data_IF_461675968910
#
_entry.id   IF_461675968910
#
_cell.length_a   1.000
_cell.length_b   1.000
_cell.length_c   1.000
_cell.angle_alpha   90.00
_cell.angle_beta   90.00
_cell.angle_gamma   90.00
#
_symmetry.space_group_name_H-M   'P 1'
#
loop_
_entity.id
_entity.type
_entity.pdbx_description
1 polymer ?
#
# COMPACT_ATOMS: atom_id res chain seq x y z
N UNK A 1 23.11 -0.77 -8.81
CA UNK A 1 22.49 -0.71 -8.84
C UNK A 1 21.84 -0.67 -8.91
N UNK A 2 21.25 -0.55 -8.30
CA UNK A 2 20.21 -0.68 -7.82
C UNK A 2 19.28 -0.04 -8.55
N UNK A 3 19.11 -0.84 -8.24
CA UNK A 3 18.39 -1.14 -8.63
C UNK A 3 17.28 -1.46 -8.01
N UNK A 4 16.80 -0.44 -8.22
CA UNK A 4 15.57 0.00 -7.23
C UNK A 4 14.47 -0.32 -7.81
N UNK A 5 13.80 -1.42 -7.54
CA UNK A 5 12.36 -1.24 -8.18
C UNK A 5 11.46 -0.26 -7.45
N UNK A 6 11.24 0.04 -6.65
CA UNK A 6 10.66 1.36 -6.04
C UNK A 6 11.37 2.45 -5.59
N UNK A 7 10.77 3.61 -6.50
CA UNK A 7 11.67 4.82 -6.18
C UNK A 7 10.54 5.72 -5.79
N UNK A 8 10.69 5.70 -4.48
CA UNK A 8 10.18 6.68 -3.30
C UNK A 8 10.49 8.36 -4.01
N UNK A 9 10.09 9.00 -5.15
CA UNK A 9 10.51 10.43 -5.18
C UNK A 9 9.99 11.32 -4.48
N UNK A 10 8.49 11.00 -3.98
CA UNK A 10 7.68 12.11 -3.40
C UNK A 10 7.69 11.30 -2.02
N UNK A 11 7.01 12.04 -1.30
CA UNK A 11 6.35 11.67 -0.08
C UNK A 11 4.93 10.88 -0.68
N UNK A 12 4.80 9.38 0.17
CA UNK A 12 3.60 9.38 -0.60
C UNK A 12 2.24 9.42 0.70
N UNK A 13 2.11 10.42 0.50
CA UNK A 13 1.24 10.87 1.40
C UNK A 13 -0.21 10.87 1.22
N UNK A 14 -1.02 9.99 2.33
CA UNK A 14 -2.69 9.72 1.97
C UNK A 14 -3.47 10.73 1.65
N UNK A 15 -4.76 10.42 0.91
CA UNK A 15 -5.65 11.75 0.33
C UNK A 15 -5.95 12.58 1.18
N UNK A 16 -6.20 12.05 2.51
CA UNK A 16 -6.68 13.31 3.45
C UNK A 16 -5.59 14.03 4.16
N UNK A 17 -4.26 13.34 3.36
CA UNK A 17 -3.19 14.90 4.31
C UNK A 17 -2.85 14.36 5.55
N UNK A 18 -2.98 13.45 6.10
CA UNK A 18 -2.62 12.88 7.30
C UNK A 18 -1.67 12.51 7.90
N UNK A 19 -1.61 11.32 6.80
CA UNK A 19 -0.73 10.36 6.66
C UNK A 19 0.66 10.12 5.47
N UNK A 20 1.65 9.79 5.73
CA UNK A 20 2.55 9.25 4.77
C UNK A 20 3.31 8.02 4.76
N UNK A 21 3.29 7.37 4.02
CA UNK A 21 4.03 6.25 3.54
C UNK A 21 5.69 6.36 3.76
N UNK A 22 6.34 5.18 4.23
CA UNK A 22 7.79 5.41 4.02
C UNK A 22 7.96 3.79 3.77
N UNK A 23 9.05 3.83 2.96
CA UNK A 23 10.01 2.01 3.18
C UNK A 23 11.29 2.38 3.54
N UNK A 24 11.45 1.78 4.11
CA UNK A 24 13.35 1.83 4.85
C UNK A 24 13.58 0.43 5.62
N UNK A 25 14.45 0.33 5.35
CA UNK A 25 14.83 -0.98 6.13
C UNK A 25 13.73 -2.22 5.56
N UNK A 26 13.92 -2.66 5.00
CA UNK A 26 12.67 -3.55 4.39
C UNK A 26 11.41 -3.26 5.47
N UNK A 27 10.95 -2.39 6.03
CA UNK A 27 9.68 -2.11 6.55
C UNK A 27 8.93 -1.35 5.72
N UNK A 28 7.69 -1.00 5.64
CA UNK A 28 6.39 0.05 5.54
C UNK A 28 6.51 0.54 6.81
N UNK A 29 6.16 1.74 6.60
CA UNK A 29 5.85 2.25 8.18
C UNK A 29 4.70 3.91 7.52
N UNK A 30 3.78 3.83 8.36
CA UNK A 30 3.13 4.75 8.62
C UNK A 30 3.24 5.59 9.25
N UNK A 31 3.88 7.05 8.65
CA UNK A 31 3.80 8.27 9.47
C UNK A 31 2.70 9.11 9.75
N UNK A 32 2.58 9.44 10.80
CA UNK A 32 0.94 10.73 10.65
C UNK A 32 2.20 11.85 10.94
N UNK A 33 1.55 13.00 9.73
CA UNK A 33 1.85 13.76 9.62
C UNK A 33 0.81 15.49 10.67
N UNK A 34 -0.54 15.04 10.52
CA UNK A 34 -1.33 15.84 11.54
C UNK A 34 -2.15 14.66 12.23
N UNK A 35 -2.51 15.41 13.27
CA UNK A 35 -3.77 14.53 14.16
C UNK A 35 -4.81 13.87 13.22
N UNK A 36 -4.73 11.88 14.18
CA UNK A 36 -6.36 11.87 13.23
C UNK A 36 -6.60 11.60 14.29
N UNK A 37 -8.33 11.92 14.34
CA UNK A 37 -9.25 12.04 15.32
C UNK A 37 -9.76 10.02 15.31
N UNK A 38 -10.06 9.75 14.25
CA UNK A 38 -10.70 8.59 13.75
C UNK A 38 -10.30 7.82 14.15
N UNK A 39 -10.56 6.72 14.86
CA UNK A 39 -10.00 5.56 15.74
C UNK A 39 -8.91 4.50 14.44
N UNK A 40 -8.19 4.17 14.71
CA UNK A 40 -7.42 4.15 16.45
C UNK A 40 -6.61 5.96 16.00
N UNK A 41 -7.00 7.09 16.77
CA UNK A 41 -6.58 8.02 16.91
C UNK A 41 -5.44 7.99 17.03
N UNK A 42 -4.45 9.10 16.65
CA UNK A 42 -2.77 9.48 16.44
C UNK A 42 -2.85 10.57 16.40
N UNK A 43 -1.55 11.08 17.37
CA UNK A 43 -1.17 12.58 17.33
C UNK A 43 0.30 12.46 16.24
N UNK A 44 0.31 13.88 15.52
CA UNK A 44 1.12 14.18 14.99
C UNK A 44 2.57 14.06 15.19
N UNK A 45 3.51 13.39 14.27
CA UNK A 45 4.48 12.07 14.91
C UNK A 45 4.52 10.93 15.14
N UNK A 46 3.90 10.18 15.41
CA UNK A 46 3.40 9.16 15.47
C UNK A 46 4.00 8.01 14.44
N UNK A 47 4.27 7.09 14.39
CA UNK A 47 5.16 6.30 13.27
C UNK A 47 4.46 5.08 14.39
N UNK A 48 4.41 3.83 12.75
CA UNK A 48 3.82 2.92 12.84
C UNK A 48 4.50 1.66 12.24
N UNK A 49 4.77 0.43 12.12
CA UNK A 49 5.53 -0.57 11.10
C UNK A 49 4.34 -1.28 10.63
N UNK A 50 3.99 -0.99 9.72
CA UNK A 50 2.59 -2.04 8.81
C UNK A 50 3.18 -3.09 8.75
N UNK A 51 3.87 -3.25 7.97
CA UNK A 51 4.92 -4.80 7.31
C UNK A 51 5.93 -4.59 6.88
N UNK A 52 6.80 -5.74 7.05
CA UNK A 52 8.27 -6.25 6.60
C UNK A 52 7.76 -6.34 6.00
N UNK A 53 8.76 -6.63 4.18
CA UNK A 53 9.23 -6.96 3.17
C UNK A 53 10.56 -7.70 3.15
N UNK A 54 10.70 -9.35 2.76
CA UNK A 54 11.85 -9.12 2.71
C UNK A 54 12.63 -9.48 1.26
N UNK A 55 10.67 -9.29 0.28
CA UNK A 55 11.63 -9.01 -1.17
C UNK A 55 11.19 -7.53 -1.62
N UNK A 56 11.92 -7.33 -2.87
CA UNK A 56 11.90 -5.84 -3.15
C UNK A 56 10.53 -5.12 -2.91
N UNK A 57 10.22 -4.02 -3.11
CA UNK A 57 9.39 -3.53 -2.83
C UNK A 57 8.43 -2.83 -4.38
N UNK A 58 7.83 -2.80 -5.17
CA UNK A 58 7.59 -2.79 -6.48
C UNK A 58 7.25 -1.50 -6.56
N UNK A 59 5.90 -1.64 -5.49
CA UNK A 59 4.88 -0.75 -5.41
C UNK A 59 4.16 -0.44 -4.46
N UNK A 60 3.76 0.57 -4.44
CA UNK A 60 3.08 1.00 -3.08
C UNK A 60 2.21 2.22 -2.79
N UNK A 61 1.22 2.13 -2.33
CA UNK A 61 0.58 3.09 -2.06
C UNK A 61 -0.90 3.19 -1.42
N UNK A 62 -1.48 4.33 -0.93
CA UNK A 62 -2.82 4.69 -0.95
C UNK A 62 -4.33 4.30 -1.38
N UNK A 63 -5.14 3.47 -0.36
CA UNK A 63 -6.40 3.59 -0.98
C UNK A 63 -7.12 5.02 -1.09
N UNK A 64 -7.69 5.35 -1.44
CA UNK A 64 -8.53 6.47 -1.94
C UNK A 64 -8.91 6.90 -0.31
N UNK A 65 -9.56 5.71 0.50
CA UNK A 65 -9.76 6.41 2.25
C UNK A 65 -8.96 6.25 2.82
N UNK A 66 -7.65 6.68 2.57
CA UNK A 66 -6.61 6.64 3.47
C UNK A 66 -6.45 6.05 4.46
N UNK A 67 -7.41 5.07 4.79
CA UNK A 67 -7.47 3.90 5.68
C UNK A 67 -6.81 2.35 5.41
N UNK A 68 -6.75 1.81 3.84
CA UNK A 68 -6.00 1.18 2.97
C UNK A 68 -4.91 1.38 2.68
N UNK A 69 -3.67 0.43 2.68
CA UNK A 69 -2.21 0.48 1.84
C UNK A 69 -2.26 -0.84 1.23
N UNK A 70 -1.69 -0.27 -0.42
CA UNK A 70 -1.64 -1.64 -0.95
C UNK A 70 -0.11 -1.55 -1.60
N UNK A 71 0.71 -3.03 -1.43
CA UNK A 71 1.73 -3.14 -2.24
C UNK A 71 2.30 -4.45 -2.80
N UNK A 72 2.87 -4.02 -4.05
CA UNK A 72 3.50 -5.16 -4.66
C UNK A 72 4.91 -5.79 -4.14
N UNK A 73 5.23 -6.93 -3.66
CA UNK A 73 6.73 -7.13 -3.55
C UNK A 73 6.96 -8.92 -4.14
N UNK A 74 7.90 -9.40 -4.65
CA UNK A 74 7.34 -10.46 -4.93
C UNK A 74 6.87 -11.03 -5.82
N UNK A 75 5.95 -11.75 -5.31
CA UNK A 75 4.45 -12.37 -6.36
C UNK A 75 3.41 -11.95 -5.61
N UNK A 76 3.51 -11.16 -4.57
CA UNK A 76 2.26 -10.90 -3.51
C UNK A 76 1.85 -9.33 -3.52
N UNK A 77 0.73 -9.52 -3.84
CA UNK A 77 -0.11 -8.34 -3.99
C UNK A 77 -0.53 -8.27 -2.39
N UNK A 78 -0.56 -7.11 -1.72
CA UNK A 78 -1.21 -7.40 -0.23
C UNK A 78 -1.90 -5.94 0.07
N UNK A 79 -2.80 -5.65 0.47
CA UNK A 79 -3.99 -4.85 1.46
C UNK A 79 -3.73 -4.57 2.48
N UNK A 80 -3.68 -4.28 3.32
CA UNK A 80 -3.88 -3.72 4.97
C UNK A 80 -4.37 -2.41 5.15
N UNK A 81 -4.88 -2.65 6.46
CA UNK A 81 -5.52 -2.10 7.08
C UNK A 81 -4.69 -1.19 7.77
N UNK A 82 -5.04 0.28 7.88
CA UNK A 82 -4.33 1.11 8.99
C UNK A 82 -4.35 0.53 10.68
N UNK A 83 -5.90 -0.09 10.75
CA UNK A 83 -6.13 0.08 11.88
C UNK A 83 -5.86 -1.38 12.38
N UNK A 84 -4.87 -1.42 13.52
CA UNK A 84 -4.21 -2.63 14.34
C UNK A 84 -5.05 -2.43 15.67
N UNK A 85 -6.71 -2.45 15.65
CA UNK A 85 -6.92 -2.01 17.37
C UNK A 85 -7.13 -3.67 17.49
N UNK A 86 -6.85 -4.26 18.59
CA UNK A 86 -7.08 -5.74 19.19
C UNK A 86 -5.62 -6.16 18.92
N UNK A 87 -4.58 -5.98 18.25
CA UNK A 87 -3.72 -6.54 18.23
C UNK A 87 -3.20 -6.90 17.10
N UNK A 88 -4.28 -6.58 15.87
CA UNK A 88 -4.61 -7.71 14.70
C UNK A 88 -4.63 -6.43 13.69
N UNK A 89 -4.33 -6.84 12.97
CA UNK A 89 -4.71 -5.30 11.74
C UNK A 89 -4.81 -6.56 10.60
N UNK A 90 -5.75 -6.21 9.89
CA UNK A 90 -6.52 -7.02 8.87
C UNK A 90 -5.83 -7.10 7.46
N UNK A 91 -5.13 -8.13 7.03
CA UNK A 91 -4.33 -8.05 5.72
C UNK A 91 -5.02 -8.96 4.71
N UNK A 92 -4.90 -8.79 3.68
CA UNK A 92 -5.43 -9.80 2.53
C UNK A 92 -4.08 -9.91 1.57
N UNK A 93 -3.50 -10.83 1.15
CA UNK A 93 -2.55 -11.18 0.10
C UNK A 93 -3.03 -12.04 -0.81
N UNK A 94 -2.83 -11.26 -2.15
CA UNK A 94 -3.06 -12.16 -3.55
C UNK A 94 -1.67 -12.89 -4.13
N UNK A 95 -1.38 -13.99 -4.19
CA UNK A 95 -0.21 -14.31 -5.56
C UNK A 95 -0.41 -14.28 -6.78
N UNK A 96 -0.46 -13.33 -7.31
CA UNK A 96 -0.08 -13.43 -8.83
C UNK A 96 0.92 -12.74 -9.33
N UNK A 97 0.89 -12.98 -11.03
CA UNK A 97 1.75 -13.17 -11.69
C UNK A 97 1.92 -11.83 -12.54
N UNK A 98 2.65 -10.90 -12.03
CA UNK A 98 2.44 -9.86 -12.23
C UNK A 98 3.51 -8.78 -12.95
N UNK A 99 3.83 -7.89 -14.21
CA UNK A 99 5.12 -7.57 -14.25
C UNK A 99 5.00 -5.98 -14.17
N UNK A 100 6.23 -5.45 -13.85
CA UNK A 100 5.92 -4.40 -13.84
C UNK A 100 5.82 -3.44 -15.55
N UNK A 101 5.44 -2.38 -15.66
CA UNK A 101 5.00 -1.52 -14.67
C UNK A 101 3.68 -1.76 -14.24
N UNK A 102 3.09 -1.65 -12.94
CA UNK A 102 2.38 -1.53 -11.69
C UNK A 102 1.43 -0.07 -11.83
N UNK A 103 0.23 0.43 -12.20
CA UNK A 103 -0.57 1.24 -11.91
C UNK A 103 -1.74 1.31 -11.33
N UNK A 104 -1.84 1.81 -10.33
CA UNK A 104 -2.42 2.11 -9.01
C UNK A 104 -3.41 3.78 -9.11
N UNK A 105 -4.85 3.74 -9.50
CA UNK A 105 -6.00 4.49 -10.00
C UNK A 105 -6.19 4.34 -8.14
N UNK A 106 -6.21 5.58 -7.48
CA UNK A 106 -6.21 5.10 -6.27
C UNK A 106 -7.99 6.04 -6.11
N UNK A 107 -8.39 6.69 -6.84
CA UNK A 107 -9.65 7.41 -7.12
C UNK A 107 -10.65 6.52 -7.30
N UNK A 108 -10.19 5.56 -8.52
CA UNK A 108 -11.17 4.38 -8.77
C UNK A 108 -11.17 3.20 -8.00
N UNK A 109 -9.79 2.98 -7.57
CA UNK A 109 -9.42 1.29 -7.04
C UNK A 109 -8.99 0.34 -7.55
N UNK A 110 -9.04 0.80 -8.74
CA UNK A 110 -8.38 0.37 -9.86
C UNK A 110 -6.75 -0.19 -10.00
N UNK A 111 -6.24 -1.15 -10.31
CA UNK A 111 -5.20 -2.08 -10.20
C UNK A 111 -4.63 -2.48 -11.76
N UNK A 112 -4.03 -1.61 -12.79
CA UNK A 112 -3.35 -2.06 -13.81
C UNK A 112 -2.30 -2.45 -14.22
N UNK A 113 -2.24 -3.61 -14.67
CA UNK A 113 -0.88 -4.33 -14.86
C UNK A 113 -0.35 -4.79 -15.93
N UNK A 114 0.20 -5.51 -16.17
CA UNK A 114 0.82 -6.54 -17.95
C UNK A 114 0.98 -8.43 -16.93
N UNK A 115 0.34 -9.15 -17.28
CA UNK A 115 0.50 -10.25 -17.08
C UNK A 115 0.89 -11.26 -18.12
N UNK A 116 2.21 -11.58 -18.17
CA UNK A 116 3.20 -12.44 -18.44
C UNK A 116 3.83 -11.12 -19.60
N UNK A 117 3.76 -9.97 -19.72
CA UNK A 117 5.04 -9.29 -19.83
C UNK A 117 3.46 -8.97 -21.95
N UNK A 118 2.57 -8.87 -22.04
CA UNK A 118 1.78 -9.26 -22.93
C UNK A 118 0.57 -8.42 -23.10
N UNK A 119 -0.07 -8.22 -21.93
CA UNK A 119 -1.57 -7.67 -21.99
C UNK A 119 -1.51 -6.86 -20.88
N UNK A 120 -3.00 -6.13 -20.57
CA UNK A 120 -3.28 -5.16 -19.68
C UNK A 120 -4.16 -5.48 -19.37
N UNK A 121 -3.71 -5.76 -17.79
CA UNK A 121 -4.94 -6.11 -17.13
C UNK A 121 -5.24 -5.11 -16.28
N UNK A 122 -6.93 -5.11 -15.39
CA UNK A 122 -7.49 -4.44 -14.86
C UNK A 122 -7.98 -5.18 -13.65
N UNK A 123 -7.64 -4.77 -12.50
CA UNK A 123 -8.35 -5.66 -11.42
C UNK A 123 -9.54 -4.22 -11.03
N UNK A 124 -10.53 -3.81 -11.56
CA UNK A 124 -11.58 -3.31 -10.95
C UNK A 124 -12.44 -3.47 -10.18
N UNK A 125 -12.44 -3.13 -8.69
CA UNK A 125 -12.98 -2.60 -7.29
C UNK A 125 -13.10 -4.45 -7.15
N UNK A 126 -11.70 -5.10 -7.36
CA UNK A 126 -11.59 -6.74 -7.00
C UNK A 126 -11.20 -6.40 -5.55
N UNK A 127 -10.95 -5.66 -5.27
CA UNK A 127 -10.18 -5.84 -3.74
C UNK A 127 -11.25 -5.14 -2.66
N UNK A 128 -12.46 -4.25 -3.18
CA UNK A 128 -13.83 -3.55 -2.47
C UNK A 128 -14.38 -4.79 -1.75
N UNK A 129 -14.44 -5.88 -2.74
CA UNK A 129 -15.44 -7.07 -2.45
C UNK A 129 -14.99 -8.05 -1.03
N UNK A 130 -13.83 -8.02 -0.93
CA UNK A 130 -12.74 -8.51 -0.15
C UNK A 130 -13.27 -7.48 1.42
N UNK A 131 -13.84 -6.46 1.43
CA UNK A 131 -13.95 -5.76 2.77
C UNK A 131 -15.08 -6.12 3.32
N UNK A 132 -16.18 -6.26 2.26
CA UNK A 132 -17.27 -6.35 2.88
C UNK A 132 -17.57 -8.41 3.71
#
# INVERSE_FOLDING_TARGET
VCETFFHQTDPLISPDKNKRLRFLNNQIWVEYINNVKEEPSKIAGDKEVIAESEMPVLFLDWFKDSEHIIWFSGNELTIAERDNRGGKRNVVTYYINIAPPIFWDNEESDLYFFENSKEIFAAHNAFLSLKT
#
